data_IF_602499840419
#
_entry.id   IF_602499840419
#
_cell.length_a   1.000
_cell.length_b   1.000
_cell.length_c   1.000
_cell.angle_alpha   90.00
_cell.angle_beta   90.00
_cell.angle_gamma   90.00
#
_symmetry.space_group_name_H-M   'P 1'
#
loop_
_entity.id
_entity.type
_entity.pdbx_description
1 polymer ?
#
# COMPACT_ATOMS: atom_id res chain seq x y z
N UNK A 1 34.06 -14.89 -18.59
CA UNK A 1 34.61 -15.67 -17.34
C UNK A 1 32.89 -16.04 -16.48
N UNK A 2 32.39 -14.81 -15.80
CA UNK A 2 31.60 -15.09 -14.87
C UNK A 2 30.34 -16.15 -15.41
N UNK A 3 30.01 -16.22 -16.72
CA UNK A 3 28.69 -16.77 -17.42
C UNK A 3 29.06 -17.90 -16.94
N UNK A 4 30.57 -18.68 -17.63
CA UNK A 4 31.14 -19.89 -17.18
C UNK A 4 31.47 -20.64 -16.21
N UNK A 5 31.83 -19.80 -15.35
CA UNK A 5 31.71 -20.24 -13.66
C UNK A 5 31.00 -19.61 -12.87
N UNK A 6 29.36 -19.75 -13.30
CA UNK A 6 28.45 -19.30 -12.64
C UNK A 6 27.99 -20.18 -11.39
N UNK A 7 28.82 -21.52 -11.35
CA UNK A 7 28.38 -22.55 -10.18
C UNK A 7 29.27 -22.37 -9.54
N UNK A 8 30.28 -21.68 -9.47
CA UNK A 8 31.34 -22.06 -8.71
C UNK A 8 31.06 -21.23 -6.98
N UNK A 9 31.78 -21.46 -6.10
CA UNK A 9 31.25 -21.17 -4.48
C UNK A 9 31.52 -19.72 -4.87
N UNK A 10 32.61 -19.42 -5.47
CA UNK A 10 32.89 -17.84 -4.88
C UNK A 10 31.83 -16.85 -6.06
N UNK A 11 31.72 -17.33 -6.98
CA UNK A 11 30.42 -16.65 -8.29
C UNK A 11 29.34 -16.69 -6.91
N UNK A 12 28.51 -17.38 -6.87
CA UNK A 12 27.74 -17.78 -6.38
C UNK A 12 27.68 -16.37 -5.09
N UNK A 13 28.72 -16.62 -4.41
CA UNK A 13 29.14 -15.50 -3.38
C UNK A 13 28.71 -14.16 -3.80
N UNK A 14 29.66 -14.14 -4.51
CA UNK A 14 29.24 -12.25 -5.12
C UNK A 14 27.80 -11.96 -5.32
N UNK A 15 26.91 -12.91 -6.29
CA UNK A 15 26.27 -12.79 -6.90
C UNK A 15 25.27 -12.61 -5.51
N UNK A 16 24.87 -13.60 -4.91
CA UNK A 16 23.90 -13.59 -3.34
C UNK A 16 24.43 -11.60 -2.79
N UNK A 17 25.80 -11.32 -2.84
CA UNK A 17 26.13 -10.45 -2.20
C UNK A 17 25.72 -9.12 -2.80
N UNK A 18 25.48 -9.18 -4.12
CA UNK A 18 25.43 -7.90 -5.48
C UNK A 18 23.63 -7.98 -4.57
N UNK A 19 23.47 -9.61 -4.73
CA UNK A 19 21.74 -9.37 -4.82
C UNK A 19 20.47 -8.47 -3.14
N UNK A 20 21.66 -8.79 -2.54
CA UNK A 20 21.61 -7.77 -1.07
C UNK A 20 21.82 -6.63 -1.40
N UNK A 21 22.76 -6.33 -2.16
CA UNK A 21 22.95 -4.60 -2.52
C UNK A 21 21.74 -4.07 -2.79
N UNK A 22 21.16 -4.92 -3.69
CA UNK A 22 20.77 -3.83 -4.86
C UNK A 22 19.29 -4.20 -4.29
N UNK A 23 18.69 -5.26 -2.94
CA UNK A 23 17.81 -5.14 -2.53
C UNK A 23 17.44 -4.05 -1.63
N UNK A 24 18.56 -3.78 -1.11
CA UNK A 24 18.88 -2.63 0.10
C UNK A 24 18.76 -1.23 -0.46
N UNK A 25 19.30 -1.35 -1.76
CA UNK A 25 19.74 0.01 -2.60
C UNK A 25 18.49 0.43 -2.95
N UNK A 26 17.40 -0.32 -3.27
CA UNK A 26 16.16 -0.71 -4.04
C UNK A 26 14.83 0.07 -2.78
N UNK A 27 14.74 -0.30 -1.64
CA UNK A 27 14.58 -0.38 -0.21
C UNK A 27 13.41 -1.73 -0.39
N UNK A 28 13.76 -2.97 -1.79
CA UNK A 28 12.64 -3.63 -2.23
C UNK A 28 12.75 -4.95 -0.54
N UNK A 29 11.59 -4.97 -0.35
CA UNK A 29 10.99 -6.23 0.95
C UNK A 29 11.28 -5.78 1.83
N UNK A 30 11.37 -4.41 2.50
CA UNK A 30 11.68 -3.70 4.19
C UNK A 30 10.50 -3.26 4.65
N UNK A 31 10.08 -4.37 5.42
CA UNK A 31 8.69 -4.21 6.09
C UNK A 31 8.80 -3.64 7.52
N UNK A 32 10.11 -2.87 8.51
CA UNK A 32 9.98 -1.88 9.12
C UNK A 32 9.30 -0.62 8.86
N UNK A 33 8.29 -0.69 9.49
CA UNK A 33 7.60 0.70 9.48
C UNK A 33 7.98 1.70 9.41
N UNK A 34 9.33 1.98 10.63
CA UNK A 34 10.01 2.98 11.23
C UNK A 34 11.43 3.65 10.29
N UNK A 35 11.31 2.14 9.40
CA UNK A 35 12.64 2.27 7.86
C UNK A 35 12.12 2.40 6.72
N UNK A 36 11.17 1.98 6.78
CA UNK A 36 11.08 1.79 5.15
C UNK A 36 10.50 2.96 4.08
N UNK A 37 10.31 3.76 5.26
CA UNK A 37 9.62 5.12 4.55
C UNK A 37 8.14 5.48 4.52
N UNK A 38 7.47 4.82 5.61
CA UNK A 38 6.12 5.36 5.46
C UNK A 38 6.46 6.16 6.45
N UNK A 39 6.82 6.33 7.53
CA UNK A 39 6.48 7.57 8.86
C UNK A 39 7.14 8.32 7.93
N UNK A 40 8.25 8.60 7.51
CA UNK A 40 8.51 9.82 6.69
C UNK A 40 7.37 10.76 5.96
N UNK A 41 6.99 9.63 4.49
CA UNK A 41 5.81 10.13 3.62
C UNK A 41 4.35 10.87 4.53
N UNK A 42 4.18 10.32 5.78
CA UNK A 42 3.35 10.38 6.85
C UNK A 42 3.63 12.19 6.90
N UNK A 43 5.20 12.37 7.87
CA UNK A 43 5.47 12.98 8.07
C UNK A 43 5.34 14.72 7.06
N UNK A 44 5.86 14.07 5.95
CA UNK A 44 5.94 15.10 5.14
C UNK A 44 4.50 15.94 4.50
N UNK A 45 3.52 14.44 4.35
CA UNK A 45 2.39 15.02 4.30
C UNK A 45 1.40 15.78 5.68
N UNK A 46 1.39 15.28 6.30
CA UNK A 46 1.19 16.08 7.87
C UNK A 46 1.91 17.74 7.67
N UNK A 47 3.02 17.89 7.36
CA UNK A 47 3.94 19.03 7.57
C UNK A 47 3.07 19.78 6.24
N UNK A 48 2.76 19.93 5.12
CA UNK A 48 2.16 20.04 3.65
C UNK A 48 0.67 20.67 4.18
N UNK A 49 0.07 19.33 4.98
CA UNK A 49 -1.37 19.78 5.60
C UNK A 49 -1.77 21.43 6.46
N UNK A 50 -0.24 21.15 7.15
CA UNK A 50 -0.15 23.09 7.89
C UNK A 50 -1.32 22.59 9.07
N UNK A 51 -1.73 21.82 9.90
CA UNK A 51 -2.75 21.71 10.80
C UNK A 51 -4.00 21.71 10.45
N UNK A 52 -4.08 21.50 9.12
CA UNK A 52 -6.19 21.78 8.36
C UNK A 52 -6.52 20.14 9.30
N UNK A 53 -7.85 20.01 9.36
CA UNK A 53 -8.75 18.79 9.26
C UNK A 53 -8.84 18.10 8.33
N UNK A 54 -8.28 16.41 8.23
CA UNK A 54 -7.90 15.41 6.89
C UNK A 54 -9.19 14.37 7.18
N UNK A 55 -9.35 13.80 6.15
CA UNK A 55 -9.54 12.67 5.78
C UNK A 55 -8.57 11.88 5.38
N UNK A 56 -8.54 10.69 5.71
CA UNK A 56 -7.57 9.72 5.82
C UNK A 56 -7.99 8.36 5.81
N UNK A 57 -8.24 7.77 4.81
CA UNK A 57 -8.56 6.50 4.42
C UNK A 57 -7.14 4.95 4.52
N UNK A 58 -7.36 4.41 5.21
CA UNK A 58 -6.19 2.99 5.67
C UNK A 58 -6.82 1.83 5.21
N UNK A 59 -6.90 1.51 3.80
CA UNK A 59 -7.05 0.19 3.15
C UNK A 59 -6.04 -0.83 3.33
N UNK A 60 -6.64 -1.84 3.58
CA UNK A 60 -5.56 -3.01 4.43
C UNK A 60 -4.91 -2.70 5.82
N UNK A 61 -5.77 -2.27 6.79
CA UNK A 61 -5.78 -1.86 8.37
C UNK A 61 -4.57 -3.09 9.25
N UNK A 62 -4.90 -4.09 8.68
CA UNK A 62 -4.39 -5.54 9.40
C UNK A 62 -4.42 -4.92 11.24
N UNK A 63 -3.68 -4.45 11.75
CA UNK A 63 -3.33 -4.37 13.64
C UNK A 63 -3.54 -2.49 13.39
N UNK A 64 -3.86 -2.12 12.47
CA UNK A 64 -3.74 -0.37 12.49
C UNK A 64 -2.22 0.20 12.75
N UNK A 65 -1.53 0.18 12.63
CA UNK A 65 0.08 0.59 13.30
C UNK A 65 0.11 1.45 12.34
N UNK A 66 -0.42 1.55 10.84
CA UNK A 66 0.23 2.98 9.90
C UNK A 66 -1.60 3.98 10.51
N UNK A 67 -2.44 3.53 10.86
CA UNK A 67 -3.72 4.46 11.20
C UNK A 67 -2.46 5.15 12.42
N UNK A 68 -2.33 4.20 13.49
CA UNK A 68 -1.58 5.08 14.46
C UNK A 68 -0.97 6.28 14.09
N UNK A 69 0.06 5.91 13.18
CA UNK A 69 1.30 6.53 12.74
C UNK A 69 0.61 7.56 12.03
N UNK A 70 -0.55 7.82 11.30
CA UNK A 70 -0.96 8.64 10.60
C UNK A 70 -1.84 9.93 11.88
N UNK A 71 -2.75 9.34 12.70
CA UNK A 71 -3.17 9.74 14.01
C UNK A 71 -2.03 10.83 14.57
N UNK A 72 -0.63 9.75 15.31
CA UNK A 72 0.40 11.13 15.91
C UNK A 72 0.82 12.17 15.28
N UNK A 73 0.65 11.95 13.40
CA UNK A 73 1.22 12.57 13.00
C UNK A 73 0.66 14.19 12.64
N UNK A 74 -1.06 13.05 12.81
CA UNK A 74 -2.18 14.56 12.42
C UNK A 74 -3.01 14.26 13.47
N UNK A 75 -2.83 14.52 14.44
CA UNK A 75 -4.41 14.46 15.55
C UNK A 75 -5.85 14.89 15.85
N UNK A 76 -5.87 15.70 14.18
CA UNK A 76 -6.92 16.54 13.78
C UNK A 76 -7.83 15.82 12.89
N UNK A 77 -7.20 14.67 12.56
CA UNK A 77 -7.41 13.77 11.22
C UNK A 77 -8.49 12.82 11.80
N UNK A 78 -9.60 12.88 10.62
CA UNK A 78 -10.23 11.43 10.66
C UNK A 78 -10.08 10.46 10.18
N UNK A 79 -9.69 9.17 10.66
CA UNK A 79 -9.09 7.82 9.86
C UNK A 79 -10.22 7.01 9.88
N UNK A 80 -10.22 6.62 8.26
CA UNK A 80 -11.36 5.33 8.31
C UNK A 80 -10.54 4.44 7.81
N UNK A 81 -10.42 3.20 8.49
CA UNK A 81 -9.47 1.67 8.52
C UNK A 81 -11.01 0.57 7.41
N UNK A 82 -10.02 0.44 6.90
CA UNK A 82 -10.66 -0.65 5.89
C UNK A 82 -10.18 -1.81 6.36
N UNK A 83 -10.58 -3.55 6.99
CA UNK A 83 -10.15 -4.20 6.95
C UNK A 83 -10.82 -5.42 6.94
N UNK A 84 -10.57 -6.11 5.84
CA UNK A 84 -11.48 -7.65 5.04
C UNK A 84 -11.63 -8.42 6.07
N UNK A 85 -10.87 -8.92 6.52
CA UNK A 85 -10.81 -9.92 7.64
C UNK A 85 -11.26 -9.55 9.42
N UNK A 86 -12.71 -10.48 9.19
CA UNK A 86 -13.77 -9.97 10.44
C UNK A 86 -12.70 -10.48 11.61
N UNK A 87 -11.77 -11.23 11.92
CA UNK A 87 -10.88 -11.65 12.61
C UNK A 87 -9.93 -10.43 13.06
N UNK A 88 -9.78 -10.06 12.18
CA UNK A 88 -8.46 -9.10 12.30
C UNK A 88 -9.13 -7.44 12.34
N UNK A 89 -10.31 -7.02 11.95
CA UNK A 89 -10.82 -6.11 12.34
C UNK A 89 -11.41 -6.17 13.91
N UNK A 90 -11.61 -7.13 14.37
CA UNK A 90 -12.36 -7.25 16.05
C UNK A 90 -10.92 -6.81 16.55
N UNK A 91 -9.33 -7.31 15.98
CA UNK A 91 -8.53 -7.19 16.72
C UNK A 91 -8.37 -5.42 17.06
N UNK A 92 -8.51 -5.24 15.70
CA UNK A 92 -8.12 -3.45 15.57
C UNK A 92 -9.03 -2.83 16.85
N UNK A 93 -10.48 -3.03 16.53
CA UNK A 93 -11.52 -2.69 16.88
C UNK A 93 -11.19 -2.72 18.66
N UNK A 94 -10.81 -4.07 19.09
CA UNK A 94 -10.07 -4.07 20.50
C UNK A 94 -9.02 -3.00 20.87
N UNK A 95 -8.39 -3.17 20.33
CA UNK A 95 -7.00 -2.04 20.48
C UNK A 95 -7.38 -0.88 20.37
N UNK A 96 -8.46 -0.12 20.04
CA UNK A 96 -8.87 1.04 20.38
C UNK A 96 -10.28 1.43 20.22
N UNK A 97 -10.80 0.87 21.84
CA UNK A 97 -12.21 0.72 21.88
C UNK A 97 -12.87 2.31 22.26
N UNK A 98 -12.10 3.14 21.73
CA UNK A 98 -13.04 4.88 22.35
C UNK A 98 -12.08 5.85 21.53
N UNK A 99 -11.67 5.13 20.22
CA UNK A 99 -10.97 6.09 19.81
C UNK A 99 -11.73 7.21 18.59
N UNK A 100 -12.45 8.65 19.27
CA UNK A 100 -12.96 9.13 18.11
C UNK A 100 -12.18 9.57 16.94
N UNK A 101 -11.58 9.47 16.81
CA UNK A 101 -10.71 9.93 15.42
C UNK A 101 -10.68 8.63 14.48
N UNK A 102 -11.07 7.21 14.94
CA UNK A 102 -10.69 6.78 14.08
C UNK A 102 -12.55 5.81 13.76
N UNK A 103 -12.54 5.26 12.08
CA UNK A 103 -13.62 4.43 11.94
C UNK A 103 -12.97 3.03 11.31
N UNK A 104 -13.53 2.17 11.65
CA UNK A 104 -13.13 1.02 11.55
C UNK A 104 -14.50 0.15 10.50
N UNK A 105 -14.12 -0.02 9.33
CA UNK A 105 -14.95 -0.92 8.47
C UNK A 105 -14.47 -2.50 7.86
N UNK A 106 -15.33 -3.37 8.55
CA UNK A 106 -14.89 -4.67 8.14
C UNK A 106 -15.39 -4.81 6.89
N UNK A 107 -14.69 -4.40 5.83
CA UNK A 107 -15.63 -4.59 4.23
C UNK A 107 -13.80 -4.37 3.69
N UNK A 108 -13.49 -5.10 2.45
CA UNK A 108 -12.47 -5.13 1.36
C UNK A 108 -12.83 -4.26 0.56
N UNK A 109 -12.19 -3.35 -0.56
CA UNK A 109 -12.32 -2.43 -1.23
C UNK A 109 -11.46 -3.17 -2.76
N UNK A 110 -11.79 -2.97 -3.79
CA UNK A 110 -11.58 -3.85 -5.03
C UNK A 110 -12.39 -2.67 -5.76
N UNK A 111 -12.36 -3.23 -7.26
CA UNK A 111 -12.40 -2.85 -8.55
C UNK A 111 -14.59 -2.82 -8.86
N UNK A 112 -14.78 -3.46 -7.80
CA UNK A 112 -16.09 -4.04 -8.04
C UNK A 112 -17.02 -4.61 -7.08
N UNK A 113 -18.29 -4.49 -6.78
CA UNK A 113 -18.80 -4.76 -5.41
C UNK A 113 -19.22 -6.26 -5.67
N UNK A 114 -18.86 -6.32 -4.24
CA UNK A 114 -19.87 -8.57 -4.18
C UNK A 114 -18.80 -8.72 -3.02
N UNK A 115 -18.85 -9.91 -3.47
CA UNK A 115 -17.89 -10.75 -1.96
C UNK A 115 -16.92 -11.64 -2.86
N UNK A 116 -15.55 -11.58 -2.20
CA UNK A 116 -14.57 -12.75 -2.43
C UNK A 116 -14.16 -13.34 -1.48
N UNK A 117 -13.44 -14.79 -1.37
CA UNK A 117 -12.75 -15.59 -0.92
C UNK A 117 -11.54 -15.06 -0.61
N UNK A 118 -11.18 -14.43 1.35
CA UNK A 118 -10.03 -14.43 1.53
C UNK A 118 -9.38 -15.60 2.16
N UNK A 119 -8.39 -16.46 1.67
CA UNK A 119 -7.11 -17.10 2.25
C UNK A 119 -6.75 -16.82 4.12
N UNK A 120 -7.41 -17.03 5.08
CA UNK A 120 -6.71 -16.57 6.62
C UNK A 120 -6.11 -17.45 6.53
N UNK A 121 -4.49 -17.21 7.43
CA UNK A 121 -3.66 -17.73 7.73
C UNK A 121 -3.90 -17.54 9.49
N UNK A 122 -4.31 -17.90 10.41
CA UNK A 122 -4.37 -17.65 12.34
C UNK A 122 -2.88 -17.16 12.53
N UNK A 123 -2.16 -18.05 12.31
CA UNK A 123 -0.49 -18.28 12.59
C UNK A 123 0.12 -16.57 11.88
N UNK A 124 0.05 -16.54 10.71
CA UNK A 124 0.83 -15.84 10.16
C UNK A 124 -0.15 -14.79 9.24
N UNK A 125 -0.83 -13.64 9.95
CA UNK A 125 -2.19 -12.95 9.45
C UNK A 125 -1.55 -11.90 8.29
N UNK A 126 -0.62 -11.17 8.44
CA UNK A 126 0.13 -10.41 7.58
C UNK A 126 0.41 -11.05 6.35
N UNK A 127 0.50 -12.58 6.05
CA UNK A 127 -0.39 -12.57 4.80
C UNK A 127 -1.23 -13.15 3.99
N UNK A 128 -1.74 -12.87 4.84
CA UNK A 128 -3.58 -12.96 4.42
C UNK A 128 -3.97 -11.96 2.59
N UNK A 129 -4.40 -12.78 2.12
CA UNK A 129 -4.47 -12.69 -0.01
C UNK A 129 -5.65 -13.09 -0.67
N UNK A 130 -6.22 -12.21 -1.08
CA UNK A 130 -7.34 -13.05 -2.23
C UNK A 130 -7.02 -13.85 -3.08
N UNK A 131 -5.53 -13.73 -3.67
CA UNK A 131 -4.89 -14.54 -4.36
C UNK A 131 -3.89 -14.98 -3.80
N UNK A 132 -3.95 -16.36 -2.60
CA UNK A 132 -2.60 -16.57 -2.43
C UNK A 132 -1.27 -17.19 -2.92
N UNK A 133 -0.28 -16.73 -2.73
CA UNK A 133 1.01 -17.34 -3.28
C UNK A 133 1.25 -18.38 -2.92
N UNK A 134 0.79 -19.35 -4.40
CA UNK A 134 0.75 -20.84 -4.52
C UNK A 134 1.73 -21.68 -4.29
N UNK A 135 3.05 -20.83 -4.29
CA UNK A 135 4.50 -21.34 -3.88
C UNK A 135 5.31 -20.58 -2.55
N UNK A 136 4.52 -20.18 -1.46
CA UNK A 136 5.02 -19.62 -0.47
C UNK A 136 4.84 -21.07 0.36
N UNK A 137 5.73 -20.80 1.14
CA UNK A 137 5.98 -22.13 2.29
C UNK A 137 4.99 -21.68 3.50
N UNK A 138 4.31 -20.51 3.43
CA UNK A 138 3.39 -20.39 4.76
C UNK A 138 2.14 -20.53 4.39
N UNK A 139 2.00 -20.91 3.19
CA UNK A 139 0.25 -21.53 3.04
C UNK A 139 0.62 -23.31 3.15
N UNK A 140 2.20 -23.63 3.31
CA UNK A 140 2.11 -25.28 3.71
C UNK A 140 1.44 -25.84 4.88
N UNK A 141 0.63 -24.60 5.66
CA UNK A 141 0.21 -25.33 7.29
C UNK A 141 -1.13 -25.93 7.02
N UNK A 142 -1.74 -26.48 7.85
CA UNK A 142 -3.03 -27.40 7.72
C UNK A 142 -4.23 -26.67 8.27
N UNK A 143 -3.91 -25.24 8.74
CA UNK A 143 -4.94 -24.41 9.09
C UNK A 143 -5.21 -23.25 8.73
N UNK A 144 -5.22 -23.41 7.38
CA UNK A 144 -6.08 -21.91 6.55
C UNK A 144 -7.40 -22.18 6.33
N UNK A 145 -8.03 -21.15 6.47
CA UNK A 145 -9.47 -21.27 6.37
C UNK A 145 -10.20 -20.33 5.24
N UNK A 146 -10.89 -20.37 4.61
CA UNK A 146 -11.59 -19.49 3.77
C UNK A 146 -12.90 -18.99 4.02
N UNK A 147 -12.46 -17.42 4.03
CA UNK A 147 -14.11 -16.66 4.39
C UNK A 147 -14.29 -15.74 3.14
N UNK A 148 -15.90 -15.73 2.98
CA UNK A 148 -16.42 -15.02 2.17
C UNK A 148 -16.12 -13.49 2.93
N UNK A 149 -15.52 -12.58 1.74
CA UNK A 149 -15.66 -11.33 2.67
C UNK A 149 -16.69 -10.43 1.78
N UNK A 150 -17.39 -9.60 2.03
CA UNK A 150 -17.78 -8.15 1.22
C UNK A 150 -16.81 -7.19 0.94
N UNK A 151 -17.02 -7.26 -0.71
CA UNK A 151 -16.15 -6.01 -1.23
C UNK A 151 -17.05 -4.72 -1.73
N UNK A 152 -16.62 -3.58 -1.90
CA UNK A 152 -17.17 -2.54 -2.68
C UNK A 152 -15.79 -1.70 -3.21
N UNK A 153 -16.11 -0.84 -3.85
CA UNK A 153 -15.34 0.48 -4.47
C UNK A 153 -15.12 1.25 -4.00
N UNK A 154 -14.30 1.91 -3.83
CA UNK A 154 -13.92 3.52 -3.16
C UNK A 154 -15.29 4.75 -3.78
N UNK A 155 -14.99 4.50 -5.13
CA UNK A 155 -16.30 5.25 -5.70
C UNK A 155 -17.70 5.24 -5.17
N UNK A 156 -18.11 3.94 -5.02
CA UNK A 156 -19.36 3.49 -4.45
C UNK A 156 -19.52 4.32 -3.10
N UNK A 157 -18.43 3.96 -2.38
CA UNK A 157 -18.66 4.28 -1.28
C UNK A 157 -18.83 5.81 -0.71
N UNK A 158 -17.80 6.56 -1.58
CA UNK A 158 -18.39 7.90 -1.85
C UNK A 158 -19.60 8.33 -2.36
N UNK A 159 -19.97 7.61 -3.20
CA UNK A 159 -21.82 7.66 -3.88
C UNK A 159 -22.40 7.52 -2.91
N UNK A 160 -22.48 6.58 -1.61
CA UNK A 160 -23.08 6.50 -0.70
C UNK A 160 -22.79 7.44 0.46
N UNK A 161 -22.13 8.66 0.45
CA UNK A 161 -21.82 9.48 1.36
C UNK A 161 -20.58 9.45 1.98
N UNK A 162 -19.65 8.42 1.87
CA UNK A 162 -18.43 8.33 2.91
C UNK A 162 -18.12 9.65 2.73
N UNK A 163 -16.98 10.18 3.42
CA UNK A 163 -16.32 11.50 2.89
C UNK A 163 -14.84 10.99 2.07
N UNK A 164 -14.70 11.65 0.76
CA UNK A 164 -13.58 11.22 0.33
C UNK A 164 -11.61 11.64 0.76
N UNK A 165 -11.18 10.65 1.20
CA UNK A 165 -10.11 11.24 1.33
C UNK A 165 -8.87 12.13 0.79
N UNK A 166 -8.12 12.93 1.60
CA UNK A 166 -7.49 13.61 1.25
C UNK A 166 -5.75 13.15 1.22
N UNK A 167 -5.93 11.51 2.08
CA UNK A 167 -4.72 10.95 1.85
C UNK A 167 -5.39 9.57 2.34
N UNK A 168 -4.60 8.75 0.75
CA UNK A 168 -5.26 7.20 0.87
C UNK A 168 -4.07 6.31 0.94
N UNK A 169 -4.34 5.85 1.70
CA UNK A 169 -3.27 4.19 1.31
C UNK A 169 -4.11 3.15 1.05
N UNK A 170 -3.08 2.31 0.51
CA UNK A 170 -3.79 0.98 -0.29
C UNK A 170 -2.42 -0.03 0.18
N UNK A 171 -2.78 -1.09 0.98
CA UNK A 171 -2.04 -2.06 1.22
C UNK A 171 -2.44 -3.53 1.40
N UNK A 172 -2.76 -4.00 0.33
CA UNK A 172 -4.25 -5.37 0.38
C UNK A 172 -3.61 -6.14 -0.44
N UNK A 173 -2.01 -6.66 -0.03
CA UNK A 173 -1.01 -7.83 -0.23
C UNK A 173 -1.52 -8.49 -1.84
N UNK A 174 -1.32 -7.26 -2.91
CA UNK A 174 -1.39 -7.61 -4.23
C UNK A 174 -2.82 -7.45 -5.16
N UNK A 175 -3.71 -7.06 -4.04
CA UNK A 175 -4.80 -6.53 -4.97
C UNK A 175 -5.22 -5.29 -4.75
N UNK A 176 -4.31 -3.86 -4.91
CA UNK A 176 -3.93 -2.59 -5.14
C UNK A 176 -4.22 -1.78 -6.08
N UNK A 177 -3.60 -2.69 -7.53
CA UNK A 177 -4.62 -2.12 -8.72
C UNK A 177 -5.86 -2.04 -8.87
N UNK A 178 -6.77 -3.61 -7.97
CA UNK A 178 -7.99 -3.31 -8.15
C UNK A 178 -8.78 -2.26 -7.59
N UNK A 179 -8.29 -2.11 -6.37
CA UNK A 179 -8.54 -0.66 -5.48
C UNK A 179 -8.50 0.31 -6.14
N UNK A 180 -7.21 1.07 -6.47
CA UNK A 180 -7.28 2.27 -7.02
C UNK A 180 -8.19 1.77 -8.56
N UNK A 181 -8.61 0.87 -9.50
CA UNK A 181 -9.74 1.06 -10.15
C UNK A 181 -10.92 0.90 -9.78
N UNK A 182 -11.20 0.75 -8.51
CA UNK A 182 -12.54 1.39 -8.20
C UNK A 182 -12.06 2.63 -7.32
N UNK A 183 -11.38 2.83 -7.47
CA UNK A 183 -11.49 4.61 -7.02
C UNK A 183 -11.36 5.99 -8.45
N UNK A 184 -11.46 4.98 -9.91
CA UNK A 184 -11.54 6.22 -10.74
C UNK A 184 -12.05 7.56 -11.10
N UNK A 185 -13.53 7.96 -10.84
CA UNK A 185 -13.88 8.49 -10.37
C UNK A 185 -13.36 9.76 -9.40
N UNK A 186 -12.96 9.35 -8.37
CA UNK A 186 -12.42 9.94 -7.14
C UNK A 186 -11.21 10.52 -7.78
N UNK A 187 -10.46 9.59 -8.19
CA UNK A 187 -9.16 10.25 -9.14
C UNK A 187 -9.01 11.91 -10.31
N UNK A 188 -10.23 11.90 -10.31
CA UNK A 188 -10.74 12.45 -11.90
C UNK A 188 -11.79 13.77 -11.17
N UNK A 189 -11.84 13.52 -9.77
CA UNK A 189 -13.15 14.59 -9.55
C UNK A 189 -12.15 15.79 -8.48
N UNK A 190 -13.13 16.59 -7.96
CA UNK A 190 -12.57 17.83 -7.53
C UNK A 190 -12.36 17.84 -5.68
N UNK A 191 -12.63 16.00 -5.24
CA UNK A 191 -12.22 15.41 -4.36
C UNK A 191 -10.90 14.70 -4.56
N UNK A 192 -10.18 14.68 -5.80
CA UNK A 192 -9.36 13.68 -5.71
C UNK A 192 -8.03 13.73 -4.23
N UNK A 193 -7.66 12.60 -3.79
CA UNK A 193 -6.53 13.08 -2.84
C UNK A 193 -5.02 13.28 -3.34
N UNK A 194 -4.81 14.08 -2.35
CA UNK A 194 -3.31 15.21 -1.95
C UNK A 194 -2.30 13.77 -2.34
N UNK A 195 -2.41 13.00 -1.51
CA UNK A 195 -1.51 11.68 -1.67
C UNK A 195 -2.19 10.29 -1.38
N UNK A 196 -1.41 9.78 -2.80
CA UNK A 196 -1.60 7.97 -2.83
C UNK A 196 -0.27 7.33 -2.43
N UNK A 197 -1.09 6.17 -1.13
CA UNK A 197 0.33 5.38 -0.90
C UNK A 197 -0.37 3.85 -1.34
N UNK A 198 0.37 3.00 -2.20
CA UNK A 198 0.30 1.64 -2.82
C UNK A 198 1.29 0.89 -2.56
N UNK A 199 1.02 -0.18 -2.32
CA UNK A 199 2.10 -1.10 -2.40
C UNK A 199 2.16 -1.40 -3.72
N UNK A 200 3.59 -2.16 -4.35
CA UNK A 200 3.73 -2.76 -5.37
C UNK A 200 4.69 -3.86 -5.32
N UNK A 201 4.89 -4.36 -5.74
CA UNK A 201 5.48 -5.85 -5.73
C UNK A 201 5.18 -7.41 -6.30
N UNK A 202 6.11 -8.22 -6.34
CA UNK A 202 5.43 -9.84 -6.69
C UNK A 202 4.37 -10.44 -6.24
N UNK A 203 3.46 -9.76 -5.84
CA UNK A 203 2.28 -10.14 -5.15
C UNK A 203 1.36 -9.53 -6.45
N UNK A 204 1.95 -8.58 -7.05
CA UNK A 204 0.89 -8.10 -8.46
C UNK A 204 1.00 -9.08 -9.40
N UNK A 205 1.88 -10.41 -9.72
CA UNK A 205 1.92 -11.12 -10.50
C UNK A 205 1.06 -11.78 -10.59
N UNK A 206 0.45 -12.93 -9.73
CA UNK A 206 -0.72 -13.58 -9.44
C UNK A 206 -1.86 -12.93 -9.97
N UNK A 207 -2.16 -11.69 -9.74
CA UNK A 207 -2.90 -10.54 -10.22
C UNK A 207 -3.25 -10.29 -11.34
N UNK A 208 -2.16 -10.57 -12.59
CA UNK A 208 -1.76 -10.53 -13.85
C UNK A 208 -1.93 -8.61 -13.87
N UNK A 209 -1.31 -7.83 -12.86
CA UNK A 209 -1.21 -6.37 -13.16
C UNK A 209 -0.15 -6.34 -13.57
N UNK A 210 0.15 -5.03 -13.66
CA UNK A 210 1.03 -3.87 -14.20
C UNK A 210 1.15 -2.74 -13.56
N UNK A 211 2.48 -1.94 -12.85
CA UNK A 211 2.77 -1.02 -12.61
C UNK A 211 2.64 0.13 -13.94
N UNK A 212 2.81 -0.43 -15.05
CA UNK A 212 2.41 0.70 -15.97
C UNK A 212 0.36 1.13 -16.26
N UNK A 213 0.06 -0.11 -15.99
CA UNK A 213 -1.29 0.39 -15.78
C UNK A 213 -2.18 1.29 -14.71
N UNK A 214 -1.92 1.35 -13.70
CA UNK A 214 -1.82 1.93 -12.68
C UNK A 214 -1.17 3.28 -12.87
N UNK A 215 -0.01 2.91 -13.36
CA UNK A 215 1.00 4.76 -13.43
C UNK A 215 0.08 5.23 -14.80
N UNK A 216 -0.44 5.07 -15.86
CA UNK A 216 -0.95 5.38 -16.82
C UNK A 216 -2.42 6.21 -16.39
N UNK A 217 -3.22 5.73 -15.79
CA UNK A 217 -4.33 5.80 -15.07
C UNK A 217 -4.01 7.25 -14.28
N UNK A 218 -3.01 7.29 -13.00
CA UNK A 218 -2.74 8.04 -12.27
C UNK A 218 -2.11 9.18 -12.76
N UNK A 219 -1.08 9.07 -14.01
CA UNK A 219 -0.70 10.12 -14.87
C UNK A 219 -1.92 10.89 -15.56
N UNK A 220 -2.97 10.06 -15.84
CA UNK A 220 -4.04 10.89 -16.62
C UNK A 220 -5.00 11.90 -15.48
N UNK A 221 -5.25 10.90 -14.35
CA UNK A 221 -5.56 12.13 -13.27
C UNK A 221 -4.79 13.24 -12.97
N UNK A 222 -3.85 13.61 -12.99
CA UNK A 222 -2.19 14.38 -12.77
C UNK A 222 -1.69 14.16 -11.97
N UNK A 223 -1.66 13.08 -11.37
CA UNK A 223 -0.49 12.91 -10.38
C UNK A 223 0.99 12.45 -10.84
N UNK A 224 1.73 12.62 -10.56
CA UNK A 224 3.07 12.50 -10.52
C UNK A 224 3.69 11.18 -9.27
N UNK A 225 4.38 10.01 -9.78
CA UNK A 225 4.47 9.09 -8.89
C UNK A 225 5.57 8.69 -8.92
N UNK A 226 6.26 8.41 -7.90
CA UNK A 226 7.98 7.63 -7.34
C UNK A 226 7.79 6.44 -6.46
N UNK A 227 8.74 5.70 -6.17
CA UNK A 227 9.04 4.89 -5.05
C UNK A 227 9.57 5.53 -3.89
N UNK A 228 8.61 5.14 -3.01
CA UNK A 228 9.62 5.26 -1.05
C UNK A 228 10.68 4.64 -1.15
N UNK A 229 11.30 6.06 -0.21
CA UNK A 229 12.66 5.45 0.23
C UNK A 229 12.92 6.19 1.65
N UNK A 230 13.68 5.71 2.62
CA UNK A 230 13.53 5.97 3.97
C UNK A 230 13.50 7.45 4.29
N UNK A 231 13.87 8.27 3.60
CA UNK A 231 13.95 9.87 3.30
C UNK A 231 13.46 10.75 2.01
N UNK A 232 13.32 9.55 1.10
CA UNK A 232 12.72 10.81 0.16
C UNK A 232 11.51 9.71 -0.68
N UNK A 233 11.04 10.16 -1.92
CA UNK A 233 10.54 9.69 -2.93
C UNK A 233 10.85 10.00 -3.95
N UNK A 234 11.68 8.95 -4.96
CA UNK A 234 12.56 9.33 -6.32
C UNK A 234 10.83 9.17 -7.49
N UNK A 235 10.61 10.85 -7.65
CA UNK A 235 10.08 10.97 -9.04
C UNK A 235 10.68 10.73 -10.07
N UNK A 236 9.57 10.26 -10.85
CA UNK A 236 10.46 10.04 -12.38
C UNK A 236 9.23 9.69 -13.02
N UNK A 237 9.90 9.55 -14.66
CA UNK A 237 8.76 9.23 -14.97
C UNK A 237 8.76 7.59 -15.40
N UNK A 238 7.88 6.88 -15.87
CA UNK A 238 7.71 5.64 -16.06
C UNK A 238 8.59 5.02 -17.12
N UNK A 239 9.63 3.67 -16.73
CA UNK A 239 9.92 3.57 -17.57
C UNK A 239 9.73 1.94 -17.67
N UNK A 240 10.12 1.00 -18.60
CA UNK A 240 9.93 -0.70 -18.61
C UNK A 240 10.86 -1.42 -17.42
N UNK A 241 11.64 -0.54 -17.21
CA UNK A 241 12.63 -1.26 -15.78
C UNK A 241 11.95 -1.05 -14.85
N UNK A 242 10.77 -0.37 -14.46
CA UNK A 242 9.58 -0.07 -13.13
C UNK A 242 8.57 -1.69 -13.60
N UNK A 243 8.34 -2.48 -13.85
CA UNK A 243 8.14 -3.55 -14.16
C UNK A 243 9.16 -4.62 -13.33
N UNK A 244 9.63 -4.24 -12.30
CA UNK A 244 10.62 -5.41 -11.41
C UNK A 244 9.77 -5.99 -10.66
N UNK A 245 8.78 -6.06 -9.94
CA UNK A 245 7.92 -6.51 -9.10
C UNK A 245 8.90 -6.72 -7.68
N UNK A 246 10.07 -5.55 -7.17
CA UNK A 246 10.08 -5.50 -6.30
C UNK A 246 9.30 -5.09 -5.13
N UNK A 247 8.79 -5.25 -4.20
CA UNK A 247 8.06 -5.02 -3.28
C UNK A 247 8.29 -3.89 -2.38
N UNK A 248 7.84 -2.93 -2.54
CA UNK A 248 7.70 -1.62 -1.85
C UNK A 248 6.78 -0.82 -1.94
N UNK A 249 6.38 0.38 -1.54
CA UNK A 249 5.49 1.54 -1.38
C UNK A 249 5.92 2.54 -2.58
N UNK A 250 4.95 2.87 -3.49
CA UNK A 250 4.68 3.95 -4.23
C UNK A 250 3.71 4.75 -3.86
N UNK A 251 4.63 6.43 -4.07
CA UNK A 251 3.38 7.58 -3.34
C UNK A 251 3.32 8.13 -4.97
N UNK A 252 1.93 8.38 -5.22
CA UNK A 252 1.67 9.22 -5.87
C UNK A 252 1.16 10.90 -5.29
N UNK A 253 1.19 11.98 -5.67
CA UNK A 253 0.80 13.47 -5.37
C UNK A 253 0.58 14.35 -6.69
N UNK A 254 -0.43 15.51 -6.74
CA UNK A 254 -0.43 16.10 -7.94
C UNK A 254 -0.01 17.58 -7.16
N UNK A 255 0.05 17.98 -5.80
CA UNK A 255 0.52 19.08 -5.22
C UNK A 255 2.25 19.45 -5.40
N UNK A 256 2.62 20.16 -5.93
CA UNK A 256 4.08 20.46 -6.46
C UNK A 256 4.87 21.06 -4.85
N UNK A 257 4.57 21.76 -4.03
CA UNK A 257 5.14 21.71 -2.71
C UNK A 257 5.13 20.74 -1.80
N UNK A 258 4.14 19.64 -1.78
CA UNK A 258 3.81 17.96 -1.04
C UNK A 258 5.06 17.23 -2.00
N UNK A 259 5.38 17.09 -3.45
CA UNK A 259 6.34 16.67 -4.13
C UNK A 259 7.44 17.47 -3.76
N UNK A 260 7.71 18.57 -3.64
CA UNK A 260 9.25 19.06 -3.33
C UNK A 260 9.42 18.60 -1.91
N UNK A 261 8.32 18.25 -0.55
CA UNK A 261 8.62 17.72 0.84
C UNK A 261 9.32 17.00 0.53
N UNK A 262 8.39 15.67 -0.14
CA UNK A 262 8.40 14.44 -0.42
C UNK A 262 9.54 14.03 -0.88
N UNK A 263 10.23 14.98 -2.30
CA UNK A 263 12.07 14.66 -2.73
C UNK A 263 12.65 14.88 -1.79
N UNK A 264 12.80 15.00 -0.53
CA UNK A 264 14.10 15.44 0.15
C UNK A 264 14.38 16.40 -0.15
N UNK A 265 14.05 17.33 -0.82
CA UNK A 265 14.81 19.23 -1.36
C UNK A 265 14.40 19.51 -0.38
N UNK A 266 15.44 20.06 0.59
CA UNK A 266 15.64 20.92 1.78
C UNK A 266 16.14 22.32 1.39
#
# INVERSE_FOLDING_TARGET
MIRSHRRSAPVRGIAVMCEKYLRAWHNDAFYEFDRNGEGFAIQCFARWAGGRTLTVWDVGAHHGEWADAAHAAMPDAHVTSFEILPPVAELLAARHPDAAWLTIRNIGLSDSEGSVDVTWNKDHDSTNAIAPRSTSKWFASSDLQTIACPVSTIDQLIAQGAPPPDLLKVDVEGHDAFVLDGAKQLFTGDHAPHMIQFEYGDTWIPAGRLLHQTGAMLAAAGYKFGRLYPRHVEFRDYSYGDENFRMGNIIAVRDAGLMALLSGQH
#
